data_IF_722848230395
#
_entry.id   IF_722848230395
#
_cell.length_a   1.000
_cell.length_b   1.000
_cell.length_c   1.000
_cell.angle_alpha   90.00
_cell.angle_beta   90.00
_cell.angle_gamma   90.00
#
_symmetry.space_group_name_H-M   'P 1'
#
loop_
_entity.id
_entity.type
_entity.pdbx_description
1 polymer ?
#
# COMPACT_ATOMS: atom_id res chain seq x y z
N UNK A 1 7.14 1.75 0.88
CA UNK A 1 5.96 2.70 0.80
C UNK A 1 5.12 2.38 1.78
N UNK A 2 4.39 1.24 1.44
CA UNK A 2 3.25 0.70 2.63
C UNK A 2 4.00 0.39 3.90
N UNK A 3 4.81 -0.96 3.47
CA UNK A 3 5.35 -1.10 4.73
C UNK A 3 5.99 -0.20 5.81
N UNK A 4 5.94 1.22 5.56
CA UNK A 4 6.58 2.06 6.48
C UNK A 4 5.49 2.97 6.69
N UNK A 5 4.04 2.90 6.22
CA UNK A 5 3.38 3.67 6.49
C UNK A 5 2.46 4.61 5.65
N UNK A 6 3.34 4.70 4.09
CA UNK A 6 3.88 6.08 3.58
C UNK A 6 2.04 5.79 2.02
N UNK A 7 1.22 6.82 2.32
CA UNK A 7 0.31 6.41 0.78
C UNK A 7 1.26 7.09 -0.44
N UNK A 8 0.42 6.76 -1.60
CA UNK A 8 1.46 6.85 -3.14
C UNK A 8 0.33 7.51 -3.85
N UNK A 9 1.15 8.40 -4.84
CA UNK A 9 0.67 8.26 -6.33
C UNK A 9 1.35 7.42 -7.29
N UNK A 10 0.59 6.68 -7.80
CA UNK A 10 0.74 5.50 -8.54
C UNK A 10 0.29 5.83 -9.90
N UNK A 11 1.28 5.00 -10.90
CA UNK A 11 0.74 5.17 -12.59
C UNK A 11 -0.19 4.14 -12.35
N UNK A 12 -1.16 4.43 -13.42
CA UNK A 12 -2.38 3.86 -13.73
C UNK A 12 -1.60 2.44 -14.56
N UNK A 13 -1.81 0.81 -13.91
CA UNK A 13 -1.80 -0.33 -14.92
C UNK A 13 -2.73 -1.57 -14.27
N UNK A 14 -2.45 -2.19 -15.07
CA UNK A 14 -3.86 -3.35 -14.98
C UNK A 14 -4.08 -4.13 -12.94
N UNK A 15 -2.66 -4.35 -12.65
CA UNK A 15 -2.79 -4.88 -11.53
C UNK A 15 -2.37 -4.07 -10.31
N UNK A 16 -2.57 -2.50 -10.54
CA UNK A 16 -1.75 -1.52 -9.52
C UNK A 16 -2.92 -1.53 -8.35
N UNK A 17 -4.55 -2.14 -8.53
CA UNK A 17 -5.61 -1.94 -7.70
C UNK A 17 -5.60 -2.96 -6.82
N UNK A 18 -4.79 -3.95 -7.11
CA UNK A 18 -4.24 -5.26 -5.89
C UNK A 18 -3.64 -4.95 -5.02
N UNK A 19 -2.74 -3.62 -4.79
CA UNK A 19 -2.03 -3.32 -4.02
C UNK A 19 -2.27 -1.75 -3.41
N UNK A 20 -2.66 -0.41 -4.31
CA UNK A 20 -3.41 0.89 -3.83
C UNK A 20 -4.79 0.23 -4.39
N UNK A 21 -5.31 0.98 -2.97
CA UNK A 21 -6.77 1.30 -2.87
C UNK A 21 -7.09 2.40 -3.11
N UNK A 22 -7.79 3.32 -3.71
CA UNK A 22 -8.11 4.39 -4.05
C UNK A 22 -8.69 5.46 -3.42
N UNK A 23 -8.20 6.36 -3.18
CA UNK A 23 -8.78 7.12 -1.67
C UNK A 23 -8.61 6.52 -0.15
N UNK A 24 -8.26 5.37 -0.26
CA UNK A 24 -7.81 4.47 1.07
C UNK A 24 -6.08 4.88 1.46
N UNK A 25 -5.96 4.35 0.53
CA UNK A 25 -3.82 4.21 0.52
C UNK A 25 -3.49 4.97 -0.60
N UNK A 26 -3.57 5.43 -1.49
CA UNK A 26 -3.05 5.95 -2.22
C UNK A 26 -3.98 6.63 -3.39
N UNK A 27 -3.49 7.23 -4.81
CA UNK A 27 -4.06 7.87 -5.15
C UNK A 27 -3.44 6.95 -7.26
N UNK A 28 -4.21 6.87 -8.24
CA UNK A 28 -4.03 6.16 -9.78
C UNK A 28 -3.87 7.47 -9.92
N UNK A 29 -3.02 7.70 -11.21
CA UNK A 29 -2.56 9.06 -12.50
C UNK A 29 -2.19 8.39 -13.47
N UNK A 30 -2.97 8.90 -14.67
CA UNK A 30 -2.29 8.08 -15.86
C UNK A 30 -1.37 9.42 -17.01
N UNK A 31 -1.54 10.67 -16.68
CA UNK A 31 -0.78 11.67 -16.79
C UNK A 31 -0.23 12.47 -15.77
N UNK A 32 0.94 13.34 -16.36
CA UNK A 32 1.54 14.33 -15.83
C UNK A 32 0.31 15.11 -15.12
N UNK A 33 -0.64 15.54 -15.75
CA UNK A 33 -1.74 16.55 -15.33
C UNK A 33 -2.35 15.57 -14.14
N UNK A 34 -3.03 14.82 -14.20
CA UNK A 34 -3.29 14.38 -13.30
C UNK A 34 -2.81 14.19 -12.31
N UNK A 35 -1.46 13.73 -11.99
CA UNK A 35 -0.77 13.85 -11.25
C UNK A 35 -0.27 15.12 -10.27
N UNK A 36 0.14 16.47 -11.24
CA UNK A 36 -0.26 17.55 -10.56
C UNK A 36 -1.38 18.29 -9.80
N UNK A 37 -2.45 17.92 -10.32
CA UNK A 37 -3.98 18.02 -9.84
C UNK A 37 -3.94 17.18 -8.29
N UNK A 38 -3.41 15.65 -8.06
CA UNK A 38 -3.68 15.25 -7.01
C UNK A 38 -2.64 15.91 -6.10
N UNK A 39 -1.37 16.05 -6.24
CA UNK A 39 -0.51 16.99 -5.77
C UNK A 39 -1.16 18.15 -4.97
N UNK A 40 -1.67 18.80 -6.10
CA UNK A 40 -2.07 20.30 -5.49
C UNK A 40 -3.02 19.85 -4.49
N UNK A 41 -4.04 19.09 -4.98
CA UNK A 41 -5.15 18.60 -4.24
C UNK A 41 -4.81 18.06 -2.45
N UNK A 42 -3.94 17.22 -2.70
CA UNK A 42 -3.43 16.88 -1.47
C UNK A 42 -2.51 17.96 -0.76
N UNK A 43 -1.38 18.68 -0.93
CA UNK A 43 -0.97 19.81 -0.06
C UNK A 43 -2.10 20.95 -0.22
N UNK A 44 -3.22 20.91 -0.40
CA UNK A 44 -3.74 22.35 -0.34
C UNK A 44 -4.24 22.37 1.12
N UNK A 45 -3.84 23.55 1.96
CA UNK A 45 -4.24 23.85 3.10
C UNK A 45 -2.91 23.63 3.88
N UNK A 46 -1.73 22.58 3.50
CA UNK A 46 -0.81 21.70 4.52
C UNK A 46 -0.03 22.77 5.04
N UNK A 47 0.59 22.40 6.69
CA UNK A 47 0.14 20.91 7.34
C UNK A 47 -1.26 21.07 7.90
N UNK A 48 -1.98 22.24 8.20
CA UNK A 48 -3.57 21.94 8.91
C UNK A 48 -4.74 21.12 8.38
N UNK A 49 -4.92 22.24 6.97
CA UNK A 49 -5.95 21.38 6.35
C UNK A 49 -6.01 20.45 5.23
N UNK A 50 -5.33 19.89 5.82
CA UNK A 50 -4.91 18.46 4.49
C UNK A 50 -5.63 17.26 4.51
N UNK A 51 -7.09 16.68 4.83
CA UNK A 51 -7.91 16.12 5.44
C UNK A 51 -7.81 14.77 4.42
N UNK A 52 -7.53 14.78 2.95
CA UNK A 52 -7.56 13.73 2.02
C UNK A 52 -5.91 13.00 2.03
N UNK A 53 -4.98 13.98 2.53
CA UNK A 53 -3.55 13.34 2.69
C UNK A 53 -3.47 12.84 4.30
N UNK A 54 -4.20 13.24 5.10
CA UNK A 54 -4.43 12.78 6.29
C UNK A 54 -5.16 10.92 6.39
N UNK A 55 -6.22 10.80 5.31
CA UNK A 55 -6.89 10.23 5.29
C UNK A 55 -6.54 9.01 4.43
N UNK A 56 -5.48 9.11 3.27
CA UNK A 56 -4.55 8.56 2.45
C UNK A 56 -3.49 7.82 3.66
N UNK A 57 -2.78 9.26 4.36
CA UNK A 57 -2.03 8.40 5.55
C UNK A 57 -2.28 7.08 6.22
N UNK A 58 -3.97 7.70 6.66
CA UNK A 58 -3.89 6.35 8.12
C UNK A 58 -4.55 5.06 7.19
N UNK A 59 -4.66 5.16 6.40
CA UNK A 59 -5.22 4.08 5.72
C UNK A 59 -3.75 3.08 5.34
N UNK A 60 -2.69 4.24 4.73
CA UNK A 60 -1.35 3.67 4.86
C UNK A 60 -0.59 2.78 5.62
N UNK A 61 -1.26 3.62 6.73
CA UNK A 61 -0.56 2.94 8.38
C UNK A 61 -1.32 1.50 8.62
N UNK A 62 -2.44 1.24 8.23
CA UNK A 62 -3.40 0.12 8.73
C UNK A 62 -2.31 -0.95 7.71
N UNK A 63 -2.32 -0.93 6.94
CA UNK A 63 -1.34 -2.16 6.04
C UNK A 63 -0.54 -2.40 6.28
N UNK A 64 0.56 -1.33 7.44
CA UNK A 64 1.77 -1.61 8.24
C UNK A 64 1.59 -3.20 9.18
N UNK A 65 0.05 -3.21 9.56
CA UNK A 65 -0.23 -4.43 10.77
C UNK A 65 0.74 -5.79 9.99
N UNK A 66 0.45 -6.11 7.90
CA UNK A 66 0.99 -7.49 7.91
C UNK A 66 2.21 -7.05 7.18
N UNK A 67 3.21 -7.28 7.78
CA UNK A 67 4.53 -7.36 7.82
C UNK A 67 5.00 -8.69 7.54
N UNK A 68 6.32 -8.79 6.37
CA UNK A 68 6.68 -10.22 6.19
C UNK A 68 7.03 -10.97 7.29
N UNK A 69 7.59 -10.39 7.99
CA UNK A 69 7.91 -11.78 9.31
C UNK A 69 6.36 -12.34 9.59
N UNK A 70 5.13 -11.64 10.02
CA UNK A 70 4.28 -12.55 10.32
C UNK A 70 3.34 -13.42 9.06
N UNK A 71 3.49 -11.96 7.66
CA UNK A 71 3.10 -13.05 6.89
C UNK A 71 3.53 -14.53 6.73
N UNK A 72 4.92 -14.77 6.60
CA UNK A 72 6.03 -15.89 6.01
C UNK A 72 5.64 -16.64 7.51
N UNK A 73 5.16 -15.93 8.39
CA UNK A 73 5.27 -17.14 9.47
C UNK A 73 3.87 -17.85 9.82
N UNK A 74 2.75 -17.19 9.38
CA UNK A 74 1.23 -17.72 9.07
C UNK A 74 1.07 -18.23 7.72
N UNK A 75 1.84 -18.31 6.52
CA UNK A 75 1.25 -18.65 5.37
C UNK A 75 2.27 -19.37 4.71
N UNK A 76 3.47 -18.88 4.83
CA UNK A 76 4.56 -19.66 3.73
C UNK A 76 5.15 -20.89 4.54
N UNK A 77 5.23 -20.13 5.78
CA UNK A 77 6.40 -21.29 6.55
C UNK A 77 5.86 -22.53 6.38
N UNK A 78 4.17 -22.70 7.17
CA UNK A 78 3.74 -24.20 7.67
C UNK A 78 3.79 -24.90 5.94
N UNK A 79 3.63 -24.54 5.05
CA UNK A 79 3.76 -25.30 3.78
C UNK A 79 5.18 -25.96 2.95
N UNK A 80 6.20 -24.85 3.26
CA UNK A 80 6.89 -25.55 3.09
C UNK A 80 7.37 -26.55 3.95
N UNK A 81 7.13 -27.01 5.54
CA UNK A 81 7.78 -27.12 6.48
C UNK A 81 7.21 -28.69 6.19
N UNK A 82 6.13 -28.47 5.77
CA UNK A 82 5.12 -29.96 4.93
C UNK A 82 5.90 -30.13 3.82
N UNK A 83 5.86 -29.67 3.04
CA UNK A 83 6.97 -30.14 1.66
C UNK A 83 7.96 -31.18 2.39
N UNK A 84 8.66 -30.16 3.13
CA UNK A 84 9.83 -31.09 3.45
C UNK A 84 10.38 -31.76 4.26
N UNK A 85 9.04 -32.08 4.83
CA UNK A 85 8.64 -33.31 6.02
C UNK A 85 8.34 -34.69 5.12
N UNK A 86 7.56 -34.35 4.05
CA UNK A 86 7.28 -35.42 2.59
C UNK A 86 8.40 -35.83 1.93
N UNK A 87 9.15 -35.09 1.63
CA UNK A 87 10.75 -35.16 0.64
C UNK A 87 11.77 -36.09 1.57
N UNK A 88 11.21 -36.23 2.83
CA UNK A 88 12.25 -36.37 3.87
C UNK A 88 12.00 -38.12 4.58
N UNK A 89 11.52 -38.28 3.83
CA UNK A 89 11.19 -39.94 3.63
C UNK A 89 11.38 -40.42 2.29
#
# INVERSE_FOLDING_TARGET
MFGCGLSVCAVSYSCIEELVKIEQNGLLFSSSSELADDLMMLFKGFPDECDSLKLLRNGALEMVSSRWDTEWEEHAKPLISEASSFFSL
#
